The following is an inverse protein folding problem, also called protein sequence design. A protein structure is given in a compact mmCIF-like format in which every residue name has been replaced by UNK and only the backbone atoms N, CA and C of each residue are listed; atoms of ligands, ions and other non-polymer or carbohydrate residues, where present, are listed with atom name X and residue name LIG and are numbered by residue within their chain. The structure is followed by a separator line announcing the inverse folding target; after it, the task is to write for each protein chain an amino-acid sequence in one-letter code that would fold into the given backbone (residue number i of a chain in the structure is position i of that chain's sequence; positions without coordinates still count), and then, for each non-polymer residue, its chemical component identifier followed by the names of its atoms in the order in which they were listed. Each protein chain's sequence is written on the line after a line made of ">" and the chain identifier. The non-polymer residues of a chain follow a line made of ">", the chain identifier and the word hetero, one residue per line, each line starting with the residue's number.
data_IF_844124965606
#
_entry.id   IF_844124965606
#
_cell.length_a   1.000
_cell.length_b   1.000
_cell.length_c   1.000
_cell.angle_alpha   90.00
_cell.angle_beta   90.00
_cell.angle_gamma   90.00
#
_symmetry.space_group_name_H-M   'P 1'
#
loop_
_entity.id
_entity.type
_entity.pdbx_description
1 polymer ?
#
# COMPACT_ATOMS: atom_id res chain seq x y z
N UNK A 1 -23.72 8.54 0.60
CA UNK A 1 -22.86 7.59 -0.17
C UNK A 1 -21.55 7.86 1.01
N UNK A 2 -21.84 7.76 2.21
CA UNK A 2 -21.09 8.90 2.99
C UNK A 2 -20.91 7.49 4.15
N UNK A 3 -19.81 8.15 4.82
CA UNK A 3 -19.06 7.13 6.46
C UNK A 3 -20.12 7.93 7.19
N UNK A 4 -20.30 7.46 8.73
CA UNK A 4 -20.59 8.06 9.90
C UNK A 4 -19.10 8.08 10.73
N UNK A 5 -18.48 9.02 11.59
CA UNK A 5 -17.46 8.82 12.65
C UNK A 5 -18.27 7.42 13.93
N UNK A 6 -17.18 6.78 14.07
CA UNK A 6 -17.26 6.06 14.94
C UNK A 6 -18.01 5.86 16.44
N UNK A 7 -17.85 7.53 16.35
CA UNK A 7 -18.02 8.38 18.10
C UNK A 7 -19.40 7.86 18.29
N UNK A 8 -19.73 7.71 19.34
CA UNK A 8 -20.87 7.31 20.19
C UNK A 8 -21.33 8.86 20.91
N UNK A 9 -22.23 9.37 20.08
CA UNK A 9 -23.24 10.40 20.12
C UNK A 9 -22.89 11.82 20.67
N UNK A 10 -21.37 12.09 20.00
CA UNK A 10 -20.87 14.05 19.94
C UNK A 10 -21.16 14.37 18.80
N UNK A 11 -21.72 14.48 18.34
CA UNK A 11 -21.56 15.36 16.28
C UNK A 11 -21.46 14.44 15.31
N UNK A 12 -22.87 13.75 14.65
CA UNK A 12 -22.69 12.72 13.44
C UNK A 12 -21.80 13.40 12.56
N UNK A 13 -20.38 13.72 12.59
CA UNK A 13 -19.73 14.39 11.32
C UNK A 13 -19.85 13.10 10.48
N UNK A 14 -20.58 13.46 9.04
CA UNK A 14 -20.45 12.58 7.86
C UNK A 14 -19.19 12.66 7.13
N UNK A 15 -18.68 12.15 6.09
CA UNK A 15 -17.57 12.06 5.32
C UNK A 15 -17.93 11.25 3.89
N UNK A 16 -17.09 11.61 3.10
CA UNK A 16 -17.47 10.68 2.14
C UNK A 16 -16.41 9.38 1.94
N UNK A 17 -16.82 8.45 1.65
CA UNK A 17 -16.32 6.67 2.01
C UNK A 17 -14.87 7.02 1.37
N UNK A 18 -14.60 7.74 0.22
CA UNK A 18 -13.22 7.96 -0.29
C UNK A 18 -12.39 8.78 0.60
N UNK A 19 -12.94 8.97 1.66
CA UNK A 19 -11.74 9.92 3.21
C UNK A 19 -11.99 8.94 4.20
N UNK A 20 -12.12 7.52 3.91
CA UNK A 20 -11.88 6.29 4.85
C UNK A 20 -10.37 6.01 4.84
N UNK A 21 -9.27 5.93 5.73
CA UNK A 21 -8.57 5.57 6.04
C UNK A 21 -7.54 5.95 4.52
N UNK A 22 -7.47 7.40 4.51
CA UNK A 22 -6.91 8.33 3.04
C UNK A 22 -5.51 8.72 3.78
N UNK A 23 -5.02 8.64 4.75
CA UNK A 23 -4.17 9.28 5.56
C UNK A 23 -4.55 11.32 6.42
N UNK A 24 -5.81 11.61 5.83
CA UNK A 24 -6.47 13.05 6.31
C UNK A 24 -7.38 12.36 7.74
N UNK A 25 -7.51 13.46 8.41
CA UNK A 25 -7.96 13.24 9.54
C UNK A 25 -9.67 13.89 9.75
N UNK A 26 -10.66 13.59 9.58
CA UNK A 26 -11.88 13.71 8.86
C UNK A 26 -12.94 13.46 10.06
N UNK A 27 -12.49 12.88 11.33
CA UNK A 27 -13.02 12.56 11.91
C UNK A 27 -12.78 12.92 13.27
N UNK A 28 -13.08 14.10 14.21
CA UNK A 28 -12.47 14.56 15.36
C UNK A 28 -12.38 13.35 16.26
N UNK A 29 -12.39 12.39 16.40
CA UNK A 29 -11.91 11.35 17.11
C UNK A 29 -10.60 10.22 16.44
N UNK A 30 -10.11 10.93 15.35
CA UNK A 30 -9.61 10.34 13.99
C UNK A 30 -9.88 8.57 13.66
N UNK A 31 -11.14 8.40 14.37
CA UNK A 31 -11.75 7.09 13.98
C UNK A 31 -11.56 6.59 12.81
N UNK A 32 -11.77 7.31 11.42
CA UNK A 32 -11.36 7.71 10.44
C UNK A 32 -10.31 6.64 9.76
N UNK A 33 -8.96 7.01 10.60
CA UNK A 33 -8.01 6.48 10.33
C UNK A 33 -7.70 5.73 11.24
N UNK A 34 -8.49 5.21 12.27
CA UNK A 34 -7.62 3.73 13.27
C UNK A 34 -7.47 3.03 12.57
N UNK A 35 -5.94 2.30 13.12
CA UNK A 35 -5.62 0.87 11.97
C UNK A 35 -6.38 -0.35 12.33
N UNK A 36 -7.31 -0.01 13.74
CA UNK A 36 -8.23 -1.20 14.22
C UNK A 36 -9.43 -1.03 12.95
N UNK A 37 -9.60 0.18 12.69
CA UNK A 37 -10.77 -0.08 11.18
C UNK A 37 -10.41 0.05 9.99
N UNK A 38 -9.26 0.56 9.67
CA UNK A 38 -8.83 0.26 8.27
C UNK A 38 -7.71 -0.77 8.33
N UNK A 39 -7.57 -1.96 9.14
CA UNK A 39 -7.37 -2.94 9.01
C UNK A 39 -8.21 -3.91 7.61
N UNK A 40 -9.36 -3.55 7.74
CA UNK A 40 -10.13 -3.80 6.87
C UNK A 40 -10.52 -3.08 5.70
N UNK A 41 -10.00 -2.60 5.12
CA UNK A 41 -10.59 -1.36 4.42
C UNK A 41 -9.91 -0.75 2.80
N UNK A 42 -9.07 -1.70 2.55
CA UNK A 42 -8.92 -0.93 1.28
C UNK A 42 -9.72 -1.63 0.36
N UNK A 43 -10.05 -0.60 -0.38
CA UNK A 43 -11.43 -0.83 -1.38
C UNK A 43 -10.53 -2.20 -2.32
N UNK A 44 -11.64 -2.69 -3.11
CA UNK A 44 -11.57 -4.32 -3.80
C UNK A 44 -10.36 -4.02 -4.91
N UNK A 45 -9.06 -4.16 -5.08
CA UNK A 45 -8.31 -3.81 -6.08
C UNK A 45 -7.25 -3.17 -5.45
N UNK A 46 -6.88 -2.63 -4.46
CA UNK A 46 -5.79 -2.18 -3.70
C UNK A 46 -5.60 -3.27 -2.13
N UNK A 47 -4.02 -3.07 -2.17
CA UNK A 47 -3.45 -3.35 -1.26
C UNK A 47 -3.00 -2.73 -0.12
N UNK A 48 -3.23 -2.58 1.05
CA UNK A 48 -2.27 -1.81 2.72
C UNK A 48 -1.20 -1.75 2.10
N UNK A 49 -0.57 -0.17 2.86
CA UNK A 49 0.76 -0.28 2.82
C UNK A 49 1.35 -0.73 4.54
N UNK A 50 1.97 -1.57 5.38
CA UNK A 50 3.04 -1.89 5.77
C UNK A 50 2.69 -0.63 7.41
N UNK A 51 3.06 0.61 6.83
CA UNK A 51 3.01 2.00 7.89
C UNK A 51 2.82 3.14 7.22
N UNK A 52 0.96 2.98 7.19
CA UNK A 52 0.62 4.26 6.47
C UNK A 52 0.32 5.75 7.72
N UNK A 53 1.79 5.66 8.22
CA UNK A 53 1.32 6.94 8.90
C UNK A 53 2.04 8.02 8.15
N UNK A 54 1.49 8.98 7.91
CA UNK A 54 1.80 10.22 7.07
C UNK A 54 2.07 10.03 5.69
N UNK A 55 1.22 8.89 5.18
CA UNK A 55 0.83 8.96 3.69
C UNK A 55 0.08 7.52 2.99
N UNK A 56 0.11 7.75 1.77
CA UNK A 56 -0.90 6.72 1.44
C UNK A 56 -1.11 5.36 1.88
N UNK A 57 -2.51 4.80 2.72
CA UNK A 57 -2.55 3.74 3.05
C UNK A 57 -2.52 2.61 2.59
N UNK A 58 -3.09 3.04 1.13
CA UNK A 58 -3.79 2.26 -0.30
C UNK A 58 -3.31 2.29 -1.38
N UNK A 59 -2.67 1.52 -1.97
CA UNK A 59 -1.65 1.70 -3.66
C UNK A 59 -2.59 0.00 -4.10
N UNK A 60 -2.80 0.59 -5.42
CA UNK A 60 -3.47 -0.72 -6.46
C UNK A 60 -2.39 -2.07 -6.23
N UNK A 61 -3.26 -3.22 -6.45
CA UNK A 61 -2.42 -4.05 -6.76
C UNK A 61 -1.57 -4.58 -7.18
N UNK A 62 -1.70 -3.81 -8.58
CA UNK A 62 -0.58 -3.68 -9.86
C UNK A 62 0.33 -2.72 -9.56
N UNK A 63 0.76 -1.77 -8.73
CA UNK A 63 2.00 -1.13 -7.97
C UNK A 63 1.80 -2.01 -6.98
N UNK A 64 1.69 -3.06 -6.02
CA UNK A 64 2.75 -4.03 -5.00
C UNK A 64 3.71 -4.42 -6.27
N UNK A 65 5.13 -4.54 -5.89
CA UNK A 65 6.35 -4.95 -6.41
C UNK A 65 6.68 -4.90 -7.58
N UNK A 66 6.34 -3.60 -8.14
CA UNK A 66 6.36 -2.62 -9.72
C UNK A 66 7.94 -2.09 -9.82
N UNK A 67 8.36 -2.44 -8.71
CA UNK A 67 9.85 -1.27 -8.75
C UNK A 67 9.83 0.01 -8.33
N UNK A 68 8.78 0.25 -8.23
CA UNK A 68 8.46 1.85 -7.84
C UNK A 68 8.11 1.53 -6.06
N UNK A 69 8.31 2.64 -5.65
CA UNK A 69 8.02 3.49 -4.04
C UNK A 69 6.88 4.02 -4.01
N UNK A 70 5.72 3.14 -4.13
CA UNK A 70 3.93 3.76 -3.96
C UNK A 70 3.90 3.98 -2.81
N UNK A 71 4.21 3.13 -1.64
CA UNK A 71 3.60 3.14 0.03
C UNK A 71 4.46 4.04 0.32
N UNK A 72 4.54 5.07 1.41
CA UNK A 72 5.48 6.04 1.94
C UNK A 72 6.99 5.38 2.64
N UNK A 73 6.17 4.35 3.30
CA UNK A 73 7.26 3.25 4.04
C UNK A 73 7.70 2.50 3.07
N UNK A 74 7.57 2.64 1.67
CA UNK A 74 8.35 1.66 0.91
C UNK A 74 7.86 0.23 1.08
N UNK A 75 6.40 -0.32 1.55
CA UNK A 75 6.02 -1.65 1.88
C UNK A 75 5.77 -2.02 1.01
N UNK A 76 5.29 -1.47 -0.42
CA UNK A 76 4.40 -2.55 -1.29
C UNK A 76 6.05 -2.98 -1.80
N UNK A 77 7.25 -2.76 -2.11
CA UNK A 77 8.65 -3.08 -2.65
C UNK A 77 9.37 -4.20 -1.35
N UNK A 78 8.89 -3.78 -0.18
CA UNK A 78 9.50 -4.57 0.66
C UNK A 78 9.56 -6.16 0.68
N UNK A 79 10.15 -7.04 0.59
CA UNK A 79 10.57 -8.06 0.12
C UNK A 79 9.62 -9.09 0.98
N UNK A 80 9.43 -8.66 2.45
CA UNK A 80 8.67 -9.56 3.31
C UNK A 80 7.60 -8.83 2.92
N UNK A 81 6.87 -8.18 2.57
CA UNK A 81 5.57 -7.51 2.09
C UNK A 81 5.29 -7.68 0.62
N UNK A 82 6.20 -8.00 -0.42
CA UNK A 82 6.03 -8.36 -1.85
C UNK A 82 5.94 -10.20 -2.26
N UNK A 83 5.10 -10.61 -2.55
CA UNK A 83 5.04 -12.27 -2.82
C UNK A 83 5.00 -12.11 -4.36
N UNK A 84 5.94 -11.86 -4.89
CA UNK A 84 6.68 -11.84 -6.25
C UNK A 84 7.05 -13.19 -5.99
N UNK A 85 6.37 -14.10 -6.52
CA UNK A 85 6.08 -15.65 -7.20
C UNK A 85 7.34 -15.65 -8.66
N UNK A 86 8.58 -15.43 -8.77
CA UNK A 86 9.28 -15.01 -9.98
C UNK A 86 9.33 -16.24 -10.57
N UNK A 87 9.10 -16.76 -11.99
CA UNK A 87 8.97 -17.75 -13.01
C UNK A 87 10.39 -18.69 -12.51
N UNK A 88 10.47 -20.05 -13.04
CA UNK A 88 11.53 -20.49 -12.59
C UNK A 88 12.42 -20.34 -13.59
N UNK A 89 12.29 -19.20 -15.13
CA UNK A 89 13.68 -18.71 -15.44
C UNK A 89 13.68 -17.73 -14.95
N UNK A 90 13.03 -17.13 -14.59
CA UNK A 90 13.55 -15.70 -14.02
C UNK A 90 14.15 -15.85 -12.14
N UNK A 91 14.65 -14.30 -12.22
CA UNK A 91 15.27 -14.38 -10.87
C UNK A 91 14.99 -12.91 -9.87
N UNK A 92 14.80 -12.91 -8.57
CA UNK A 92 14.30 -11.47 -8.03
C UNK A 92 15.73 -10.70 -7.90
N UNK A 93 15.29 -9.58 -8.60
CA UNK A 93 16.55 -8.78 -8.20
C UNK A 93 15.71 -7.20 -7.70
N UNK A 94 16.74 -7.11 -6.41
CA UNK A 94 16.52 -5.96 -5.94
C UNK A 94 17.03 -4.62 -6.92
N UNK A 95 15.85 -3.74 -6.77
CA UNK A 95 16.52 -2.68 -7.30
C UNK A 95 16.94 -1.52 -6.49
N UNK A 96 18.18 -0.90 -6.99
CA UNK A 96 18.67 0.62 -5.80
C UNK A 96 17.90 1.20 -5.22
N UNK A 97 16.24 1.30 -5.87
CA UNK A 97 15.55 2.11 -5.47
C UNK A 97 14.45 1.68 -4.08
N UNK A 98 14.95 0.70 -3.89
CA UNK A 98 14.23 -0.36 -2.88
C UNK A 98 12.93 -1.22 -3.76
N UNK A 99 12.94 -0.74 -4.82
CA UNK A 99 11.91 -1.90 -5.64
C UNK A 99 12.12 -3.60 -5.82
N UNK A 100 11.77 -4.43 -6.14
CA UNK A 100 11.91 -5.80 -6.24
C UNK A 100 11.43 -6.29 -7.99
N UNK A 101 12.25 -6.62 -8.43
CA UNK A 101 12.01 -6.94 -10.25
C UNK A 101 12.00 -8.36 -10.34
N UNK A 102 11.60 -8.95 -11.12
CA UNK A 102 11.95 -10.69 -11.71
C UNK A 102 12.61 -10.24 -13.02
N UNK A 103 13.96 -10.03 -13.06
CA UNK A 103 14.69 -10.31 -14.11
C UNK A 103 14.96 -11.76 -14.54
N UNK A 104 15.04 -12.15 -15.96
CA UNK A 104 15.68 -13.54 -16.35
C UNK A 104 16.14 -13.70 -16.11
N UNK A 105 17.02 -15.22 -15.91
CA UNK A 105 18.15 -15.75 -15.53
C UNK A 105 19.10 -15.35 -16.72
N UNK A 106 19.05 -15.21 -18.17
CA UNK A 106 19.50 -15.13 -19.43
C UNK A 106 20.45 -13.42 -19.37
N UNK A 107 19.65 -12.19 -18.67
CA UNK A 107 19.89 -11.05 -18.49
C UNK A 107 20.75 -10.93 -17.28
N UNK A 108 21.36 -11.55 -16.83
CA UNK A 108 22.14 -11.59 -15.61
C UNK A 108 23.52 -11.71 -15.96
N UNK A 109 24.43 -10.34 -16.15
CA UNK A 109 25.19 -10.02 -16.22
C UNK A 109 25.84 -10.78 -18.30
N UNK A 110 24.71 -10.30 -18.72
CA UNK A 110 24.62 -10.34 -19.93
C UNK A 110 25.73 -8.93 -20.83
N UNK A 111 26.59 -8.80 -20.42
CA UNK A 111 27.50 -7.80 -20.70
C UNK A 111 27.48 -6.40 -21.37
N UNK A 112 26.00 -6.08 -20.93
CA UNK A 112 25.34 -4.57 -21.36
C UNK A 112 25.76 -3.61 -20.28
N UNK A 113 26.69 -3.17 -20.40
CA UNK A 113 27.14 -2.02 -19.21
C UNK A 113 26.08 -0.43 -19.82
#
# INVERSE_FOLDING_TARGET
>A
NEILCVTRNIGRTCFNKLWFCNGGRECTDGSDENPNYCAAGCPVGEVHCLNPNGGRACVPKASMCNGVQDCLDGSDEDSSYCPIECTAEQIRCANSTGGVACVSKSSLCNGVW
#
